data_IF_075743576613
#
_entry.id   IF_075743576613
#
_cell.length_a   1.000
_cell.length_b   1.000
_cell.length_c   1.000
_cell.angle_alpha   90.00
_cell.angle_beta   90.00
_cell.angle_gamma   90.00
#
_symmetry.space_group_name_H-M   'P 1'
#
loop_
_entity.id
_entity.type
_entity.pdbx_description
1 polymer ?
#
# COMPACT_ATOMS: atom_id res chain seq x y z
N UNK A 1 -14.90 -2.72 4.94
CA UNK A 1 -14.31 -3.83 4.73
C UNK A 1 -14.33 -4.80 3.62
N UNK A 2 -14.65 -5.66 3.68
CA UNK A 2 -14.82 -6.75 2.79
C UNK A 2 -15.43 -6.16 0.84
N UNK A 3 -16.39 -5.03 1.17
CA UNK A 3 -16.72 -4.60 -0.33
C UNK A 3 -15.62 -3.75 -0.98
N UNK A 4 -14.44 -3.05 0.29
CA UNK A 4 -13.55 -2.36 -0.23
C UNK A 4 -12.46 -3.22 -0.75
N UNK A 5 -12.43 -3.97 -0.08
CA UNK A 5 -11.30 -4.97 -0.64
C UNK A 5 -11.55 -5.73 -1.81
N UNK A 6 -13.13 -6.27 -2.19
CA UNK A 6 -12.79 -6.85 -3.14
C UNK A 6 -12.88 -5.50 -4.67
N UNK A 7 -13.21 -4.28 -4.19
CA UNK A 7 -12.74 -3.44 -5.07
C UNK A 7 -11.42 -3.02 -5.62
N UNK A 8 -10.52 -3.00 -4.54
CA UNK A 8 -9.44 -3.04 -4.71
C UNK A 8 -8.51 -3.98 -5.84
N UNK A 9 -9.47 -5.49 -5.23
CA UNK A 9 -8.39 -6.28 -6.07
C UNK A 9 -9.12 -6.58 -7.93
N UNK A 10 -10.80 -6.06 -7.68
CA UNK A 10 -11.33 -5.93 -9.36
C UNK A 10 -11.15 -4.93 -9.96
N UNK A 11 -10.98 -3.44 -9.42
CA UNK A 11 -10.61 -2.34 -10.22
C UNK A 11 -8.94 -2.39 -10.44
N UNK A 12 -8.27 -2.62 -9.22
CA UNK A 12 -6.55 -2.77 -9.59
C UNK A 12 -5.80 -3.52 -10.48
N UNK A 13 -6.56 -4.72 -10.64
CA UNK A 13 -5.92 -5.77 -10.98
C UNK A 13 -6.58 -6.52 -12.04
N UNK A 14 -7.63 -5.86 -12.84
CA UNK A 14 -8.31 -6.70 -13.77
C UNK A 14 -7.93 -7.37 -14.64
N UNK A 15 -6.43 -7.26 -14.81
CA UNK A 15 -5.60 -8.08 -16.11
C UNK A 15 -5.48 -9.84 -15.19
N UNK A 16 -5.54 -9.81 -13.86
CA UNK A 16 -4.84 -10.71 -12.86
C UNK A 16 -6.56 -12.05 -12.85
N UNK A 17 -5.82 -13.67 -13.08
CA UNK A 17 -7.14 -14.20 -12.66
C UNK A 17 -8.25 -13.89 -11.47
N UNK A 18 -8.96 -14.78 -11.40
CA UNK A 18 -9.60 -14.73 -9.89
C UNK A 18 -9.20 -15.00 -9.17
N UNK A 19 -8.17 -16.00 -9.00
CA UNK A 19 -7.37 -16.58 -8.23
C UNK A 19 -6.44 -15.37 -7.60
N UNK A 20 -5.92 -14.72 -7.75
CA UNK A 20 -4.88 -14.13 -8.11
C UNK A 20 -6.23 -12.94 -7.05
N UNK A 21 -6.89 -12.58 -7.64
CA UNK A 21 -7.48 -11.28 -7.11
C UNK A 21 -8.52 -11.67 -5.71
N UNK A 22 -8.59 -12.91 -5.89
CA UNK A 22 -9.46 -13.08 -4.44
C UNK A 22 -8.71 -13.25 -2.95
N UNK A 23 -6.83 -13.50 -3.49
CA UNK A 23 -5.57 -13.51 -2.57
C UNK A 23 -5.54 -12.02 -2.07
N UNK A 24 -5.62 -11.00 -3.10
CA UNK A 24 -5.58 -9.55 -3.09
C UNK A 24 -6.93 -8.83 -2.39
N UNK A 25 -7.95 -9.57 -2.40
CA UNK A 25 -8.69 -9.20 -1.97
C UNK A 25 -9.02 -9.78 -0.43
N UNK A 26 -8.68 -11.04 -0.05
CA UNK A 26 -8.55 -11.40 1.15
C UNK A 26 -7.41 -11.08 1.94
N UNK A 27 -6.04 -10.79 1.34
CA UNK A 27 -4.65 -9.88 2.04
C UNK A 27 -4.95 -8.29 2.14
N UNK A 28 -6.09 -7.37 1.00
CA UNK A 28 -6.68 -6.27 1.68
C UNK A 28 -7.84 -6.10 2.67
N UNK A 29 -8.07 -6.76 2.56
CA UNK A 29 -9.40 -7.27 3.94
C UNK A 29 -8.42 -7.41 5.41
N UNK A 30 -7.49 -8.65 5.53
CA UNK A 30 -6.72 -8.71 6.81
C UNK A 30 -5.93 -7.16 7.10
N UNK A 31 -5.24 -6.36 5.96
CA UNK A 31 -4.33 -5.39 5.99
C UNK A 31 -5.53 -4.43 6.53
N UNK A 32 -6.66 -3.86 6.24
CA UNK A 32 -7.68 -2.88 6.92
C UNK A 32 -8.05 -3.43 8.61
N UNK A 33 -8.21 -4.57 8.62
CA UNK A 33 -8.21 -4.95 9.88
C UNK A 33 -7.20 -4.77 10.69
N UNK A 34 -5.78 -5.23 10.38
CA UNK A 34 -4.89 -5.21 11.13
C UNK A 34 -4.47 -3.81 11.67
N UNK A 35 -4.98 -2.52 10.43
CA UNK A 35 -4.82 -1.19 10.70
C UNK A 35 -5.85 -1.01 12.01
N UNK A 36 -7.51 -1.21 11.44
CA UNK A 36 -8.20 -0.95 12.71
C UNK A 36 -8.17 -1.46 13.99
N UNK A 37 -7.59 -2.21 13.72
CA UNK A 37 -6.60 -3.71 15.21
C UNK A 37 -5.97 -2.86 15.98
N UNK A 38 -4.95 -2.34 15.11
CA UNK A 38 -3.65 -1.54 15.84
C UNK A 38 -4.12 -0.46 16.52
N UNK A 39 -5.24 0.03 16.20
CA UNK A 39 -5.40 1.57 16.40
C UNK A 39 -6.08 1.19 17.89
N UNK A 40 -7.11 0.23 18.38
CA UNK A 40 -7.39 -0.10 19.76
C UNK A 40 -6.42 -0.80 20.36
N UNK A 41 -5.70 -1.94 19.89
CA UNK A 41 -4.52 -2.98 20.53
C UNK A 41 -3.40 -3.26 19.59
N UNK A 42 -2.53 -2.17 19.49
CA UNK A 42 -0.98 -2.50 18.75
C UNK A 42 -0.35 -3.69 19.28
N UNK A 43 -0.30 -4.27 20.16
CA UNK A 43 0.66 -5.77 20.71
C UNK A 43 0.52 -6.61 19.66
N UNK A 44 -0.73 -7.35 19.34
CA UNK A 44 -0.74 -8.31 18.57
C UNK A 44 0.03 -7.77 17.23
N UNK A 45 -0.15 -6.71 16.54
CA UNK A 45 0.41 -6.03 15.34
C UNK A 45 2.34 -5.94 15.20
N UNK A 46 1.98 -5.94 16.33
CA UNK A 46 3.93 -5.63 16.71
C UNK A 46 4.51 -7.33 16.19
N UNK A 47 3.81 -8.08 17.47
CA UNK A 47 3.84 -9.43 17.85
C UNK A 47 4.22 -10.42 16.44
N UNK A 48 3.30 -9.82 15.23
CA UNK A 48 2.83 -10.53 14.17
C UNK A 48 3.88 -10.79 13.48
N UNK A 49 5.15 -10.64 13.23
CA UNK A 49 6.63 -11.09 11.96
C UNK A 49 6.92 -12.12 13.51
N UNK A 50 7.32 -11.78 14.51
CA UNK A 50 8.35 -12.64 15.74
C UNK A 50 7.50 -13.86 15.39
N UNK A 51 6.38 -14.17 15.61
CA UNK A 51 5.12 -14.83 16.36
C UNK A 51 5.21 -15.94 15.02
N UNK A 52 5.13 -15.55 13.43
CA UNK A 52 4.78 -15.86 12.34
C UNK A 52 6.22 -16.78 11.69
N UNK A 53 7.75 -16.02 12.34
CA UNK A 53 8.87 -16.46 12.10
C UNK A 53 9.33 -17.38 13.10
N UNK A 54 8.78 -17.93 14.28
CA UNK A 54 8.88 -18.89 15.31
C UNK A 54 7.82 -20.09 15.39
N UNK A 55 6.86 -19.58 14.29
CA UNK A 55 5.56 -20.63 13.87
C UNK A 55 4.76 -20.51 14.90
N UNK A 56 5.18 -19.80 15.97
CA UNK A 56 4.11 -19.60 16.84
C UNK A 56 2.81 -18.82 16.29
N UNK A 57 1.63 -19.05 17.14
CA UNK A 57 -0.38 -19.05 16.98
C UNK A 57 0.05 -17.25 16.76
N UNK A 58 -0.49 -16.56 16.58
CA UNK A 58 -1.20 -14.98 16.52
C UNK A 58 -1.70 -14.78 17.76
N UNK A 59 -1.57 -13.54 18.13
CA UNK A 59 -2.77 -13.04 19.61
C UNK A 59 -3.81 -12.80 18.87
N UNK A 60 -4.48 -12.97 18.06
CA UNK A 60 -5.51 -12.91 17.10
C UNK A 60 -5.89 -13.62 16.47
N UNK A 61 -7.30 -14.75 16.42
CA UNK A 61 -7.68 -15.77 15.12
C UNK A 61 -7.93 -15.05 13.71
N UNK A 62 -7.69 -13.51 13.86
CA UNK A 62 -7.92 -13.17 12.26
C UNK A 62 -6.59 -13.09 11.60
N UNK A 63 -5.74 -12.45 12.61
CA UNK A 63 -3.89 -12.57 12.47
C UNK A 63 -3.39 -13.58 12.00
N UNK A 64 -4.19 -14.94 12.81
CA UNK A 64 -4.00 -16.44 12.33
C UNK A 64 -4.31 -16.86 11.01
N UNK A 65 -5.29 -16.17 10.62
CA UNK A 65 -5.89 -17.05 9.38
C UNK A 65 -5.18 -15.63 7.93
N UNK A 66 -4.41 -14.34 8.65
CA UNK A 66 -3.55 -13.63 7.47
C UNK A 66 -2.24 -14.25 7.34
N UNK A 67 -1.83 -14.74 8.85
CA UNK A 67 -0.38 -15.75 8.96
C UNK A 67 -0.62 -16.50 7.24
N UNK A 68 -1.69 -17.56 7.53
CA UNK A 68 -1.82 -18.63 7.25
C UNK A 68 -2.18 -18.13 5.40
N UNK A 69 -2.84 -17.08 5.00
CA UNK A 69 -2.89 -16.67 4.05
C UNK A 69 -1.39 -15.97 3.31
N UNK A 70 -0.69 -15.46 3.95
CA UNK A 70 0.69 -14.83 3.51
C UNK A 70 1.35 -16.06 2.76
N UNK A 71 1.49 -17.63 3.26
CA UNK A 71 1.94 -18.52 3.08
C UNK A 71 1.77 -18.85 1.76
N UNK A 72 0.38 -18.69 0.79
CA UNK A 72 -0.37 -19.21 -0.20
C UNK A 72 0.73 -18.11 -0.83
N UNK A 73 1.22 -17.14 -0.43
CA UNK A 73 1.99 -16.26 -1.93
C UNK A 73 3.08 -16.85 -2.95
N UNK A 74 3.67 -18.41 -1.80
CA UNK A 74 5.39 -18.72 -3.16
C UNK A 74 4.10 -19.74 -3.75
N UNK A 75 2.81 -19.79 -3.82
CA UNK A 75 2.05 -21.02 -4.88
C UNK A 75 1.88 -19.76 -6.15
N UNK A 76 1.44 -18.60 -5.84
CA UNK A 76 0.74 -17.57 -6.79
C UNK A 76 1.81 -16.50 -7.52
N UNK A 77 2.67 -16.00 -6.58
CA UNK A 77 4.27 -15.65 -7.10
C UNK A 77 5.23 -16.19 -7.34
N UNK A 78 6.31 -15.15 -8.22
CA UNK A 78 7.78 -15.74 -8.13
C UNK A 78 8.57 -15.73 -6.70
N UNK A 79 9.57 -16.51 -6.50
CA UNK A 79 10.12 -16.87 -5.32
C UNK A 79 10.73 -14.79 -4.65
N UNK A 80 10.46 -14.26 -5.48
CA UNK A 80 10.95 -12.92 -5.00
C UNK A 80 10.34 -12.14 -4.88
N UNK A 81 8.89 -11.71 -5.75
CA UNK A 81 7.80 -11.69 -5.56
C UNK A 81 6.88 -11.94 -4.12
N UNK A 82 7.19 -13.12 -3.84
CA UNK A 82 6.41 -13.90 -2.71
C UNK A 82 7.37 -13.74 -1.25
N UNK A 83 8.81 -13.67 -1.41
CA UNK A 83 8.90 -13.01 -0.31
C UNK A 83 9.09 -11.32 0.03
N UNK A 84 8.87 -10.70 -1.08
CA UNK A 84 8.66 -9.14 -0.94
C UNK A 84 6.75 -9.12 -0.30
N UNK A 85 6.21 -9.84 -1.21
CA UNK A 85 4.84 -9.56 -0.53
C UNK A 85 4.38 -9.90 1.34
N UNK A 86 5.47 -10.86 1.39
CA UNK A 86 5.48 -11.61 3.20
C UNK A 86 6.68 -10.48 3.87
N UNK A 87 7.99 -10.16 3.51
CA UNK A 87 8.50 -9.38 4.15
C UNK A 87 7.97 -8.04 4.07
N UNK A 88 7.12 -7.83 2.89
CA UNK A 88 6.80 -5.69 2.88
C UNK A 88 5.59 -5.99 4.05
N UNK A 89 4.62 -7.25 4.12
CA UNK A 89 4.07 -7.18 5.33
C UNK A 89 4.17 -7.08 6.75
N UNK A 90 5.30 -8.06 6.91
CA UNK A 90 5.97 -7.63 8.17
C UNK A 90 6.50 -6.47 8.26
N UNK A 91 6.93 -5.76 7.67
CA UNK A 91 7.75 -4.17 7.90
C UNK A 91 6.00 -3.30 7.86
N UNK A 92 5.17 -3.69 7.35
CA UNK A 92 3.53 -2.72 7.39
C UNK A 92 3.15 -3.08 8.83
N UNK A 93 3.44 -4.22 9.25
CA UNK A 93 3.00 -4.75 10.81
C UNK A 93 3.66 -4.05 11.48
N UNK A 94 5.16 -3.98 11.66
CA UNK A 94 6.16 -3.35 12.36
C UNK A 94 5.91 -1.94 12.34
N UNK A 95 5.27 -1.51 11.13
CA UNK A 95 5.74 0.06 10.93
C UNK A 95 4.30 0.94 11.86
N UNK A 96 2.93 0.10 11.47
CA UNK A 96 1.47 0.07 11.98
C UNK A 96 1.41 0.47 13.51
N UNK A 97 2.49 -0.51 14.24
CA UNK A 97 3.13 -0.39 15.34
C UNK A 97 3.71 0.26 16.09
N UNK A 98 4.72 1.13 15.38
CA UNK A 98 5.44 2.39 15.56
C UNK A 98 4.59 3.17 15.20
N UNK A 99 3.53 3.66 14.64
CA UNK A 99 2.67 4.71 14.41
C UNK A 99 2.04 4.90 15.19
N UNK A 100 1.44 3.67 15.92
CA UNK A 100 0.58 3.64 17.34
C UNK A 100 1.31 3.99 18.72
N UNK A 101 2.32 3.40 18.95
CA UNK A 101 3.27 3.63 19.92
C UNK A 101 4.11 4.67 19.79
N UNK A 102 4.37 5.34 18.87
CA UNK A 102 5.35 6.72 18.93
C UNK A 102 4.29 8.28 18.83
N UNK A 103 2.89 7.85 18.55
CA UNK A 103 1.84 8.83 18.15
C UNK A 103 2.06 10.58 18.76
N UNK A 104 2.64 10.36 20.18
CA UNK A 104 2.92 11.31 21.01
C UNK A 104 4.51 12.07 20.62
N UNK A 105 5.27 11.50 19.75
CA UNK A 105 6.59 11.60 19.13
C UNK A 105 6.20 13.35 18.46
N UNK A 106 7.06 14.10 18.77
CA UNK A 106 7.41 15.08 18.47
C UNK A 106 8.20 15.06 16.79
N UNK A 107 7.74 15.26 15.60
CA UNK A 107 8.55 15.13 14.46
C UNK A 107 9.52 16.19 14.19
N UNK A 108 10.80 16.22 14.22
CA UNK A 108 11.76 17.46 14.63
C UNK A 108 11.72 17.50 13.28
N UNK A 109 11.93 19.38 13.26
CA UNK A 109 12.14 19.76 11.91
C UNK A 109 13.65 19.14 11.23
N UNK A 110 14.22 19.00 10.06
CA UNK A 110 15.25 18.93 9.96
C UNK A 110 15.04 16.87 9.60
N UNK A 111 14.37 16.30 10.43
CA UNK A 111 14.16 14.28 10.47
C UNK A 111 13.75 14.18 8.81
N UNK A 112 14.01 14.83 7.71
CA UNK A 112 13.50 14.80 6.30
C UNK A 112 13.08 13.48 5.44
N UNK A 113 13.82 12.31 6.05
CA UNK A 113 13.94 10.94 5.53
C UNK A 113 13.10 10.20 6.38
N UNK A 114 12.93 10.68 7.80
CA UNK A 114 11.91 10.16 8.52
C UNK A 114 10.15 9.49 7.99
N UNK A 115 9.63 10.92 7.46
CA UNK A 115 8.04 10.56 6.63
C UNK A 115 8.16 9.68 5.65
N UNK A 116 9.15 10.10 4.61
CA UNK A 116 8.96 8.92 3.77
C UNK A 116 9.56 7.69 3.94
N UNK A 117 10.69 7.50 4.74
CA UNK A 117 10.77 5.73 5.33
C UNK A 117 9.86 5.19 6.70
N UNK A 118 9.15 5.96 7.26
CA UNK A 118 7.85 5.60 8.06
C UNK A 118 6.72 5.21 6.59
N UNK A 119 6.31 6.16 5.81
CA UNK A 119 5.19 5.74 4.60
C UNK A 119 5.73 4.72 4.20
N UNK A 120 7.22 4.45 3.37
CA UNK A 120 7.33 3.49 2.30
C UNK A 120 7.16 2.07 3.26
N UNK A 121 7.32 2.10 4.35
CA UNK A 121 7.28 0.64 5.03
C UNK A 121 5.58 0.24 5.42
N UNK A 122 4.89 1.00 6.66
CA UNK A 122 4.05 1.41 6.86
C UNK A 122 2.89 1.21 5.54
N UNK A 123 3.22 1.59 4.66
CA UNK A 123 2.26 1.72 3.04
C UNK A 123 1.76 0.45 2.74
N UNK A 124 2.00 -1.00 2.30
CA UNK A 124 2.25 -1.70 1.93
C UNK A 124 2.07 -1.41 0.25
N UNK A 125 2.90 -1.20 -0.17
CA UNK A 125 3.26 -0.28 -1.21
C UNK A 125 3.57 -1.73 -2.45
N UNK A 126 5.17 -2.49 -1.64
CA UNK A 126 5.56 -3.30 -2.40
C UNK A 126 5.19 -4.50 -2.85
N UNK A 127 4.35 -5.47 -1.57
CA UNK A 127 3.03 -6.08 -1.81
C UNK A 127 2.42 -5.66 -3.08
N UNK A 128 1.26 -4.63 -2.72
CA UNK A 128 0.60 -4.39 -4.32
C UNK A 128 1.09 -4.18 -5.32
N UNK A 129 2.58 -3.62 -5.60
CA UNK A 129 3.55 -3.42 -6.97
C UNK A 129 3.66 -5.01 -7.13
N UNK A 130 3.90 -5.74 -6.21
CA UNK A 130 3.85 -7.76 -6.93
C UNK A 130 2.82 -8.59 -7.16
N UNK A 131 1.42 -7.83 -6.66
CA UNK A 131 0.63 -8.50 -6.95
C UNK A 131 0.35 -8.29 -8.88
N UNK A 132 0.90 -7.42 -9.39
CA UNK A 132 0.61 -7.07 -10.91
C UNK A 132 1.72 -7.79 -11.70
N UNK A 133 2.24 -8.75 -11.07
CA UNK A 133 2.89 -9.73 -11.31
C UNK A 133 2.80 -11.04 -11.28
N UNK A 134 1.66 -12.06 -11.28
CA UNK A 134 2.00 -13.63 -10.84
C UNK A 134 2.99 -14.38 -11.59
N UNK A 135 3.05 -15.45 -10.47
CA UNK A 135 3.84 -16.73 -11.73
C UNK A 135 3.50 -16.95 -13.24
N UNK A 136 1.86 -16.73 -12.99
CA UNK A 136 1.40 -17.11 -14.24
C UNK A 136 1.66 -16.48 -15.77
N UNK A 137 1.59 -14.80 -15.61
CA UNK A 137 1.65 -13.86 -16.05
C UNK A 137 3.44 -14.12 -17.35
N UNK A 138 4.15 -14.36 -16.38
CA UNK A 138 6.08 -14.14 -17.36
C UNK A 138 7.00 -14.87 -16.37
N UNK A 139 7.60 -16.14 -17.42
CA UNK A 139 8.88 -16.21 -16.38
C UNK A 139 10.39 -14.76 -16.72
N UNK A 140 10.47 -14.37 -15.53
CA UNK A 140 11.04 -13.95 -14.56
C UNK A 140 11.38 -12.37 -14.51
N UNK A 141 11.91 -12.21 -13.42
CA UNK A 141 11.58 -10.45 -12.64
C UNK A 141 12.18 -9.79 -13.52
N UNK A 142 12.85 -9.68 -14.39
CA UNK A 142 13.91 -8.90 -15.16
C UNK A 142 13.20 -8.36 -15.96
N UNK A 143 11.51 -8.39 -16.17
CA UNK A 143 10.98 -7.93 -17.06
C UNK A 143 10.29 -6.18 -16.66
N UNK A 144 10.41 -6.93 -15.12
CA UNK A 144 9.49 -5.66 -14.46
C UNK A 144 9.85 -4.78 -13.30
N UNK A 145 11.00 -6.10 -12.65
CA UNK A 145 11.49 -5.67 -11.16
C UNK A 145 12.05 -3.82 -11.12
N UNK A 146 12.34 -3.41 -12.34
CA UNK A 146 12.94 -2.09 -12.17
C UNK A 146 12.06 -1.36 -11.92
N UNK A 147 10.81 -1.01 -12.11
CA UNK A 147 9.19 -0.41 -12.18
C UNK A 147 8.59 -0.43 -10.22
N UNK A 148 9.07 -1.56 -9.39
CA UNK A 148 8.79 -1.62 -8.48
C UNK A 148 8.70 -0.74 -7.70
N UNK A 149 9.94 -0.14 -7.23
CA UNK A 149 10.40 1.04 -6.46
C UNK A 149 9.39 2.38 -7.30
N UNK A 150 9.17 2.37 -7.84
CA UNK A 150 8.71 3.46 -8.61
C UNK A 150 6.88 3.44 -8.28
N UNK A 151 6.47 1.76 -8.62
CA UNK A 151 5.47 1.89 -8.00
C UNK A 151 5.02 1.34 -6.85
N UNK A 152 5.45 1.12 -5.72
CA UNK A 152 5.57 0.88 -4.53
C UNK A 152 5.41 2.60 -3.98
N UNK A 153 5.88 3.87 -4.44
CA UNK A 153 6.22 4.95 -4.17
C UNK A 153 4.86 5.70 -4.75
N UNK A 154 3.99 5.18 -5.67
CA UNK A 154 2.94 5.34 -6.64
C UNK A 154 1.98 5.12 -5.91
N UNK A 155 1.73 3.89 -5.22
CA UNK A 155 0.71 3.54 -4.69
C UNK A 155 0.72 4.14 -3.42
N UNK A 156 1.73 4.48 -2.49
CA UNK A 156 1.32 5.40 -1.16
C UNK A 156 1.35 6.63 -1.66
N UNK A 157 2.00 7.29 -2.24
CA UNK A 157 1.92 8.71 -2.37
C UNK A 157 0.70 9.24 -2.91
N UNK A 158 -0.20 8.52 -3.78
CA UNK A 158 -1.10 8.96 -4.63
C UNK A 158 -2.76 8.31 -3.74
N UNK A 159 -2.32 7.19 -2.76
CA UNK A 159 -3.28 6.84 -1.83
C UNK A 159 -3.25 8.50 -0.69
N UNK A 160 -2.37 8.74 -0.32
CA UNK A 160 -1.97 10.10 0.32
C UNK A 160 -2.90 11.13 -0.04
N UNK A 161 -2.22 11.47 -0.98
CA UNK A 161 -3.50 12.31 -1.96
C UNK A 161 -4.55 12.11 -2.32
N UNK A 162 -5.05 10.60 -2.15
CA UNK A 162 -6.53 10.66 -2.30
C UNK A 162 -7.59 10.49 -1.31
N UNK A 163 -6.66 9.96 -0.12
CA UNK A 163 -7.10 10.22 1.56
C UNK A 163 -7.03 11.45 2.36
N UNK A 164 -6.08 12.43 1.76
CA UNK A 164 -6.15 13.57 2.14
C UNK A 164 -7.58 14.46 2.93
N UNK A 165 -8.29 14.53 1.87
CA UNK A 165 -9.48 14.79 2.30
C UNK A 165 -10.19 13.80 3.57
N UNK A 166 -10.44 12.91 3.68
CA UNK A 166 -11.30 11.98 4.28
C UNK A 166 -10.58 12.17 5.85
N UNK A 167 -9.36 12.42 6.01
CA UNK A 167 -8.52 12.52 7.21
C UNK A 167 -8.63 14.00 7.66
N UNK A 168 -8.16 15.18 6.98
CA UNK A 168 -8.27 16.36 7.15
C UNK A 168 -9.61 16.97 8.05
N UNK A 169 -11.56 16.26 7.38
CA UNK A 169 -12.50 16.06 8.00
C UNK A 169 -12.34 15.44 9.38
N UNK A 170 -11.72 14.31 9.17
CA UNK A 170 -11.42 13.47 10.85
C UNK A 170 -10.64 14.00 11.52
N UNK A 171 -9.79 15.13 11.52
CA UNK A 171 -9.24 15.89 12.04
C UNK A 171 -7.54 15.42 12.49
N UNK A 172 -7.49 14.04 11.93
CA UNK A 172 -6.01 13.74 11.08
C UNK A 172 -4.97 14.13 11.23
N UNK A 173 -4.03 14.37 12.15
CA UNK A 173 -2.67 14.92 11.97
C UNK A 173 -1.11 14.50 12.06
N UNK A 174 -1.33 13.38 12.34
CA UNK A 174 -0.68 12.31 12.02
C UNK A 174 -0.27 11.70 10.93
N UNK A 175 -0.78 11.82 9.72
CA UNK A 175 -0.61 11.06 8.36
C UNK A 175 0.23 11.91 7.85
N UNK A 176 1.11 10.93 7.10
CA UNK A 176 2.09 11.04 6.23
C UNK A 176 2.47 12.94 5.39
N UNK A 177 1.26 13.39 4.78
CA UNK A 177 1.54 14.42 4.53
C UNK A 177 1.80 15.38 5.84
N UNK A 178 1.49 15.47 6.78
CA UNK A 178 1.46 16.64 8.33
C UNK A 178 3.13 15.96 8.50
N UNK A 179 3.75 14.77 8.79
CA UNK A 179 4.78 14.22 8.93
C UNK A 179 5.89 14.96 8.54
N UNK A 180 5.47 15.02 6.59
CA UNK A 180 6.89 15.36 5.88
C UNK A 180 6.34 17.09 6.33
N UNK A 181 5.50 17.76 6.65
CA UNK A 181 5.00 19.03 6.16
C UNK A 181 5.70 19.43 7.55
N UNK A 182 5.53 19.01 9.13
CA UNK A 182 6.69 18.96 9.85
C UNK A 182 8.19 18.89 10.15
N UNK A 183 8.68 17.86 9.14
CA UNK A 183 9.93 17.71 8.55
C UNK A 183 10.52 18.44 7.70
N UNK A 184 9.56 19.23 6.64
CA UNK A 184 10.76 19.48 5.78
C UNK A 184 10.18 21.74 5.92
N UNK A 185 9.58 21.53 7.75
CA UNK A 185 8.96 23.04 7.44
C UNK A 185 8.29 23.88 6.78
N UNK A 186 7.36 22.78 5.88
CA UNK A 186 6.40 23.30 5.15
C UNK A 186 4.73 23.56 5.19
N UNK A 187 3.66 24.00 5.03
CA UNK A 187 2.26 24.06 4.94
C UNK A 187 2.54 22.33 4.34
N UNK A 188 1.39 21.76 5.05
CA UNK A 188 0.29 20.44 4.46
C UNK A 188 -0.17 20.75 2.94
N UNK A 189 -0.87 21.67 2.52
CA UNK A 189 -1.01 22.43 1.21
C UNK A 189 0.24 22.21 0.19
N UNK A 190 1.35 22.84 0.78
CA UNK A 190 2.67 22.80 0.36
C UNK A 190 3.03 21.25 -0.61
N UNK A 191 3.19 20.76 0.73
CA UNK A 191 3.30 19.26 0.48
C UNK A 191 2.47 18.24 -0.77
N UNK A 192 1.29 18.39 -0.41
CA UNK A 192 -0.17 17.91 -1.60
C UNK A 192 0.55 18.08 -2.91
N UNK A 193 0.50 19.61 -2.92
CA UNK A 193 1.46 20.10 -4.42
C UNK A 193 2.32 19.28 -4.81
N UNK A 194 3.54 19.18 -3.53
CA UNK A 194 4.96 18.30 -3.77
C UNK A 194 4.59 17.33 -4.36
N UNK A 195 4.18 16.59 -3.83
CA UNK A 195 3.27 14.94 -4.16
C UNK A 195 2.55 14.85 -5.26
N UNK A 196 1.86 15.88 -5.48
CA UNK A 196 0.95 15.93 -6.82
C UNK A 196 2.01 15.64 -8.14
N UNK A 197 3.18 16.74 -8.37
CA UNK A 197 4.13 16.75 -9.04
C UNK A 197 4.80 15.03 -9.19
N UNK A 198 5.62 15.11 -8.06
CA UNK A 198 6.18 14.08 -7.56
C UNK A 198 5.81 12.55 -8.21
N UNK A 199 4.03 12.52 -8.13
CA UNK A 199 3.48 11.46 -8.80
C UNK A 199 3.33 11.53 -10.42
N UNK A 200 3.22 12.49 -10.78
CA UNK A 200 3.09 12.85 -12.26
C UNK A 200 4.62 12.35 -12.79
N UNK A 201 5.88 12.83 -12.06
CA UNK A 201 6.84 12.32 -12.50
C UNK A 201 6.94 11.36 -12.62
N UNK A 202 6.27 10.20 -11.18
CA UNK A 202 6.77 9.06 -11.38
C UNK A 202 6.31 7.96 -12.41
N UNK A 203 4.89 8.53 -12.46
CA UNK A 203 4.03 7.81 -13.70
C UNK A 203 4.68 7.95 -15.06
N UNK A 204 5.20 9.10 -15.33
CA UNK A 204 5.76 9.66 -16.24
C UNK A 204 7.32 8.27 -16.44
N UNK A 205 8.10 8.43 -15.28
CA UNK A 205 9.26 7.48 -15.32
C UNK A 205 9.12 6.13 -15.67
N UNK A 206 7.66 5.05 -15.04
CA UNK A 206 7.20 4.17 -14.95
C UNK A 206 6.84 4.27 -16.95
N UNK A 207 5.72 4.82 -16.63
CA UNK A 207 5.61 4.89 -18.53
C UNK A 207 6.39 4.61 -19.47
N UNK A 208 7.80 5.29 -19.27
CA UNK A 208 8.82 5.48 -20.14
C UNK A 208 9.47 4.27 -20.15
N UNK A 209 9.47 3.24 -18.95
CA UNK A 209 10.60 2.27 -18.76
C UNK A 209 9.54 0.93 -19.06
N UNK A 210 8.65 1.27 -19.07
CA UNK A 210 7.75 0.38 -19.42
C UNK A 210 6.87 0.39 -21.47
N UNK A 211 7.30 0.87 -21.34
CA UNK A 211 7.05 1.68 -23.32
C UNK A 211 7.74 0.57 -24.13
N UNK A 212 8.84 -0.46 -24.12
CA UNK A 212 9.22 -1.00 -25.42
C UNK A 212 8.34 -2.43 -24.99
N UNK A 213 7.21 -2.67 -24.02
CA UNK A 213 7.53 -3.98 -24.30
C UNK A 213 5.88 -3.89 -23.79
N UNK A 214 5.27 -3.90 -24.79
CA UNK A 214 3.55 -4.02 -25.09
C UNK A 214 2.62 -4.31 -23.76
N UNK A 215 2.94 -5.55 -23.38
CA UNK A 215 2.42 -6.68 -22.05
C UNK A 215 2.81 -5.92 -21.04
N UNK A 216 3.46 -5.28 -21.05
CA UNK A 216 3.67 -4.52 -19.33
C UNK A 216 3.09 -2.96 -19.60
N UNK A 217 3.26 -2.31 -20.57
CA UNK A 217 2.56 -1.50 -20.28
C UNK A 217 0.99 -1.54 -20.49
N UNK A 218 0.89 -2.44 -21.14
CA UNK A 218 -0.73 -3.43 -20.99
C UNK A 218 -0.89 -3.33 -19.11
N UNK A 219 -0.46 -4.24 -18.55
CA UNK A 219 -0.48 -3.93 -17.50
C UNK A 219 -0.06 -2.51 -16.53
N UNK A 220 0.58 -1.73 -16.27
CA UNK A 220 0.90 -0.66 -15.82
C UNK A 220 -0.53 0.08 -15.84
N UNK A 221 -0.98 0.38 -17.54
CA UNK A 221 -1.83 1.33 -18.17
C UNK A 221 -3.29 0.86 -17.20
N UNK A 222 -3.64 -0.20 -17.25
CA UNK A 222 -4.80 -0.90 -16.75
C UNK A 222 -4.89 -0.85 -14.87
N UNK A 223 -3.63 -0.96 -14.13
CA UNK A 223 -3.40 -0.89 -13.05
C UNK A 223 -3.01 0.93 -12.25
N UNK A 224 -2.33 1.45 -12.98
CA UNK A 224 -3.19 2.95 -12.87
C UNK A 224 -4.54 3.46 -12.95
N UNK A 225 -5.39 3.20 -14.24
CA UNK A 225 -6.82 3.55 -14.30
C UNK A 225 -7.36 2.90 -13.03
N UNK A 226 -7.57 1.30 -13.07
CA UNK A 226 -7.89 0.39 -12.28
C UNK A 226 -7.31 1.20 -10.64
N UNK A 227 -6.75 1.75 -10.12
CA UNK A 227 -6.16 2.03 -8.44
C UNK A 227 -6.81 3.59 -8.70
N UNK A 228 -6.91 4.53 -9.59
CA UNK A 228 -7.61 5.52 -9.57
C UNK A 228 -8.88 5.41 -9.38
N UNK A 229 -9.74 4.14 -10.04
CA UNK A 229 -10.89 3.90 -9.97
C UNK A 229 -11.35 3.53 -8.70
N UNK A 230 -11.21 2.61 -8.10
CA UNK A 230 -10.94 2.34 -7.09
C UNK A 230 -11.19 2.98 -5.85
N UNK A 231 -10.44 4.59 -5.48
CA UNK A 231 -10.47 5.55 -5.12
C UNK A 231 -11.60 5.95 -4.84
N UNK A 232 -11.84 6.68 -5.88
CA UNK A 232 -13.10 7.62 -6.92
C UNK A 232 -14.18 6.38 -6.41
N UNK A 233 -14.34 5.14 -6.91
CA UNK A 233 -15.58 4.19 -6.47
C UNK A 233 -16.23 4.00 -4.59
N UNK A 234 -14.89 3.76 -4.18
CA UNK A 234 -14.87 3.59 -2.64
C UNK A 234 -15.47 4.45 -1.82
N UNK A 235 -16.60 4.87 -1.03
CA UNK A 235 -17.19 5.48 -0.10
C UNK A 235 -16.27 6.15 1.05
N UNK A 236 -14.92 4.98 0.80
CA UNK A 236 -14.45 5.66 2.19
C UNK A 236 -13.09 6.46 2.16
N UNK A 237 -13.00 6.98 0.68
CA UNK A 237 -12.05 8.27 0.48
C UNK A 237 -13.11 9.74 0.62
N UNK A 238 -14.53 9.41 0.40
CA UNK A 238 -15.89 10.77 0.30
C UNK A 238 -15.09 11.78 -0.53
N UNK A 239 -14.51 10.99 -2.09
CA UNK A 239 -13.99 12.00 -3.47
C UNK A 239 -15.81 12.67 -3.61
N UNK A 240 -16.44 11.83 -3.63
CA UNK A 240 -17.80 12.45 -4.11
C UNK A 240 -18.31 13.62 -3.53
N UNK A 241 -17.52 13.69 -2.26
CA UNK A 241 -17.93 15.34 -1.83
C UNK A 241 -17.28 16.21 -2.28
N UNK A 242 -16.08 15.84 -3.19
CA UNK A 242 -15.14 16.95 -3.95
C UNK A 242 -16.27 16.67 -5.51
N UNK A 243 -17.28 16.30 -5.66
CA UNK A 243 -17.41 16.08 -7.05
C UNK A 243 -16.73 14.95 -8.01
N UNK A 244 -15.97 14.26 -7.31
CA UNK A 244 -15.16 12.99 -8.49
C UNK A 244 -16.29 12.09 -8.53
N UNK A 245 -16.15 11.25 -9.07
CA UNK A 245 -17.80 10.73 -9.59
C UNK A 245 -17.25 9.64 -10.44
N UNK A 246 -17.40 7.91 -10.53
CA UNK A 246 -16.93 7.08 -11.06
C UNK A 246 -17.40 6.73 -12.85
#
# INVERSE_FOLDING_TARGET
MISNSCNMAECSYPFCSFDIQYFIALYTAFTFYADDHCEDDPEPIGQFAFRFSTGQKQMDPVLDRFAAHLKNAFDLWPLAGANSIVSGTFDSMTFMYLEYTTKDMVVRPQATRYPNYMRSKAGVGIPYAQFSFPKAWRDGLNSYVQIIPDMDYFITATNDILSFYKESIAGETDNYVHLRAAAEEKSPVQVLHDLSDEILDTVRRITNVVSPDPELTDVWRQFIHGYLEFHVKTPRYRLRELGFHP
#
